data_IF_412716367011
#
_entry.id   IF_412716367011
#
_cell.length_a   1.000
_cell.length_b   1.000
_cell.length_c   1.000
_cell.angle_alpha   90.00
_cell.angle_beta   90.00
_cell.angle_gamma   90.00
#
_symmetry.space_group_name_H-M   'P 1'
#
loop_
_entity.id
_entity.type
_entity.pdbx_description
1 polymer ?
#
# COMPACT_ATOMS: atom_id res chain seq x y z
N UNK A 1 -22.49 -46.11 63.66
CA UNK A 1 -21.75 -46.67 65.06
C UNK A 1 -20.48 -46.52 64.53
N UNK A 2 -19.68 -45.63 65.08
CA UNK A 2 -18.29 -45.26 65.45
C UNK A 2 -17.09 -45.29 64.16
N UNK A 3 -16.92 -43.88 64.11
CA UNK A 3 -15.64 -43.35 64.95
C UNK A 3 -14.41 -43.63 64.51
N UNK A 4 -13.43 -42.32 64.79
CA UNK A 4 -11.52 -42.73 64.73
C UNK A 4 -10.68 -42.72 63.60
N UNK A 5 -10.46 -41.56 63.81
CA UNK A 5 -9.29 -40.08 63.69
C UNK A 5 -8.23 -41.29 64.00
N UNK A 6 -7.06 -41.18 63.07
CA UNK A 6 -5.38 -41.14 64.19
C UNK A 6 -4.32 -40.64 62.99
N UNK A 7 -4.10 -39.59 63.41
CA UNK A 7 -2.70 -38.68 63.23
C UNK A 7 -1.29 -39.67 63.42
N UNK A 8 -0.87 -39.56 62.70
CA UNK A 8 0.35 -39.76 63.43
C UNK A 8 1.53 -38.97 61.92
N UNK A 9 2.09 -37.89 62.41
CA UNK A 9 3.60 -37.20 61.56
C UNK A 9 4.47 -37.45 62.98
N UNK A 10 5.66 -38.38 62.60
CA UNK A 10 6.88 -36.95 62.12
C UNK A 10 8.18 -37.68 61.53
N UNK A 11 8.73 -36.85 60.81
CA UNK A 11 10.73 -37.14 60.57
C UNK A 11 11.08 -36.14 60.35
N UNK A 12 12.30 -35.23 61.09
CA UNK A 12 13.03 -34.51 60.52
C UNK A 12 14.38 -34.97 59.69
N UNK A 13 14.59 -33.74 58.40
CA UNK A 13 16.15 -33.96 58.53
C UNK A 13 16.67 -32.71 57.36
N UNK A 14 17.05 -32.47 58.32
CA UNK A 14 17.86 -31.22 57.28
C UNK A 14 18.96 -30.97 56.47
N UNK A 15 19.31 -30.33 55.01
CA UNK A 15 20.13 -31.13 54.34
C UNK A 15 20.03 -29.47 53.07
N UNK A 16 20.95 -28.87 53.48
CA UNK A 16 21.76 -27.51 52.74
C UNK A 16 21.61 -28.44 50.96
N UNK A 17 21.30 -27.54 49.66
CA UNK A 17 22.31 -27.86 48.83
C UNK A 17 22.13 -26.02 48.29
N UNK A 18 23.18 -25.62 47.77
CA UNK A 18 23.13 -24.35 46.99
C UNK A 18 23.14 -24.80 45.69
N UNK A 19 22.28 -24.60 45.04
CA UNK A 19 22.49 -24.82 43.36
C UNK A 19 21.85 -23.29 42.97
N UNK A 20 22.51 -23.09 42.68
CA UNK A 20 22.66 -21.37 41.76
C UNK A 20 21.75 -21.73 40.31
N UNK A 21 20.25 -21.13 40.37
CA UNK A 21 19.37 -21.44 39.09
C UNK A 21 19.98 -20.34 37.86
N UNK A 22 20.42 -20.63 36.60
CA UNK A 22 20.79 -20.26 35.58
C UNK A 22 20.10 -18.74 35.59
N UNK A 23 21.08 -17.13 35.14
CA UNK A 23 20.77 -16.40 35.19
C UNK A 23 19.69 -16.00 33.72
N UNK A 24 18.44 -15.52 34.24
CA UNK A 24 17.76 -15.30 32.88
C UNK A 24 18.64 -14.04 32.38
N UNK A 25 19.25 -13.90 31.38
CA UNK A 25 19.83 -13.04 30.22
C UNK A 25 18.49 -12.51 29.87
N UNK A 26 17.71 -11.70 30.13
CA UNK A 26 16.81 -10.54 30.41
C UNK A 26 17.55 -10.45 28.64
N UNK A 27 17.30 -11.05 27.61
CA UNK A 27 16.89 -10.56 25.98
C UNK A 27 16.39 -9.09 26.07
N UNK A 28 16.82 -7.97 26.06
CA UNK A 28 16.13 -7.24 25.48
C UNK A 28 15.75 -7.13 23.87
N UNK A 29 14.88 -7.78 24.24
CA UNK A 29 13.69 -7.93 22.75
C UNK A 29 13.37 -6.22 22.49
N UNK A 30 14.47 -5.84 21.87
CA UNK A 30 14.61 -4.03 21.14
C UNK A 30 12.76 -4.19 20.12
N UNK A 31 11.76 -4.48 21.06
CA UNK A 31 10.77 -3.49 20.12
C UNK A 31 11.08 -2.48 18.97
N UNK A 32 11.19 -3.15 18.07
CA UNK A 32 11.06 -1.99 17.00
C UNK A 32 9.32 -1.25 16.61
N UNK A 33 9.22 -0.15 17.69
CA UNK A 33 8.19 0.91 17.89
C UNK A 33 8.80 1.53 16.66
N UNK A 34 8.26 1.18 15.37
CA UNK A 34 7.96 2.11 13.89
C UNK A 34 7.09 2.91 14.45
N UNK A 35 7.33 4.19 14.33
CA UNK A 35 6.70 5.40 14.08
C UNK A 35 4.83 5.33 13.79
N UNK A 36 4.22 5.06 14.43
CA UNK A 36 2.53 5.66 13.83
C UNK A 36 2.99 6.56 12.78
N UNK A 37 1.89 6.45 12.02
CA UNK A 37 1.56 7.31 10.17
C UNK A 37 1.55 8.50 10.72
N UNK A 38 1.35 9.23 11.70
CA UNK A 38 1.07 9.99 11.98
C UNK A 38 2.24 10.88 12.31
N UNK A 39 3.48 10.35 12.76
CA UNK A 39 4.78 11.30 12.48
C UNK A 39 5.38 11.33 11.33
N UNK A 40 4.85 11.44 10.20
CA UNK A 40 5.17 11.41 9.00
C UNK A 40 5.57 13.26 8.75
N UNK A 41 5.11 13.80 9.33
CA UNK A 41 4.92 15.37 9.35
C UNK A 41 6.48 16.48 9.41
N UNK A 42 7.36 16.17 10.14
CA UNK A 42 8.42 16.37 11.11
C UNK A 42 9.70 16.11 10.25
N UNK A 43 9.71 15.35 8.54
CA UNK A 43 11.49 14.95 8.46
C UNK A 43 11.68 15.03 6.60
N UNK A 44 10.68 15.50 6.37
CA UNK A 44 10.93 15.79 4.95
C UNK A 44 11.56 16.57 3.88
N UNK A 45 12.14 17.50 4.78
CA UNK A 45 12.07 19.13 4.02
C UNK A 45 13.89 19.02 3.66
N UNK A 46 14.98 18.22 4.22
CA UNK A 46 16.27 18.14 3.88
C UNK A 46 16.55 17.24 3.29
N UNK A 47 16.66 16.38 2.39
CA UNK A 47 16.62 15.33 1.84
C UNK A 47 16.82 15.38 0.49
N UNK A 48 16.42 16.27 -0.10
CA UNK A 48 15.82 16.80 -1.86
C UNK A 48 16.81 17.16 -2.47
N UNK A 49 18.32 17.26 -2.57
CA UNK A 49 19.05 17.80 -3.08
C UNK A 49 20.50 17.44 -2.81
N UNK A 50 20.72 16.35 -3.67
CA UNK A 50 22.34 15.58 -3.85
C UNK A 50 22.21 14.28 -4.30
N UNK A 51 22.22 14.18 -5.88
CA UNK A 51 23.25 13.06 -6.55
C UNK A 51 23.06 13.48 -7.77
N UNK A 52 23.87 13.56 -8.77
CA UNK A 52 23.77 14.34 -9.98
C UNK A 52 24.14 12.94 -10.75
N UNK A 53 23.45 12.90 -12.09
CA UNK A 53 23.80 11.86 -12.81
C UNK A 53 25.40 11.56 -13.42
N UNK A 54 25.68 10.42 -13.17
CA UNK A 54 26.98 10.61 -14.24
C UNK A 54 26.53 10.63 -15.80
N UNK A 55 27.63 11.61 -16.23
CA UNK A 55 27.11 11.49 -17.79
C UNK A 55 28.13 10.39 -18.39
N UNK A 56 27.61 9.73 -19.60
CA UNK A 56 28.36 8.79 -20.43
C UNK A 56 29.23 9.40 -21.72
N UNK A 57 30.45 8.93 -21.82
CA UNK A 57 31.32 9.55 -22.51
C UNK A 57 31.23 10.69 -23.66
N UNK A 58 31.97 11.59 -24.05
CA UNK A 58 32.24 11.43 -25.54
C UNK A 58 31.44 12.51 -26.45
N UNK A 59 31.57 13.68 -26.42
CA UNK A 59 31.52 14.54 -27.38
C UNK A 59 32.22 15.88 -27.42
N UNK A 60 32.67 16.18 -28.75
CA UNK A 60 34.04 17.28 -28.83
C UNK A 60 32.97 18.63 -28.37
N UNK A 61 33.55 19.71 -28.02
CA UNK A 61 32.76 20.83 -27.22
C UNK A 61 32.97 21.97 -28.33
N UNK A 62 33.06 21.69 -29.55
CA UNK A 62 32.56 22.80 -30.80
C UNK A 62 31.10 22.79 -31.58
N UNK A 63 30.40 22.02 -30.80
CA UNK A 63 29.25 21.66 -31.63
C UNK A 63 27.50 22.28 -31.23
N UNK A 64 27.75 23.30 -29.59
CA UNK A 64 27.47 23.55 -28.87
C UNK A 64 26.88 25.14 -29.09
N UNK A 65 26.36 25.48 -30.35
CA UNK A 65 25.02 26.48 -29.89
C UNK A 65 24.55 26.81 -28.80
N UNK A 66 24.78 28.14 -28.05
CA UNK A 66 24.11 28.57 -27.03
C UNK A 66 22.30 28.47 -27.47
N UNK A 67 21.50 27.50 -26.87
CA UNK A 67 19.99 27.29 -26.53
C UNK A 67 20.02 28.75 -26.21
N UNK A 68 19.19 29.25 -26.82
CA UNK A 68 19.01 30.75 -26.68
C UNK A 68 17.44 30.02 -25.25
N UNK A 69 17.71 30.79 -24.02
CA UNK A 69 16.76 30.97 -23.06
C UNK A 69 15.52 30.60 -22.93
N UNK A 70 14.69 30.96 -24.10
CA UNK A 70 13.41 31.00 -25.02
C UNK A 70 13.42 29.44 -25.81
N UNK A 71 14.01 28.77 -26.26
CA UNK A 71 13.72 27.42 -27.02
C UNK A 71 13.58 26.46 -25.84
N UNK A 72 13.67 26.21 -24.75
CA UNK A 72 13.12 24.98 -23.80
C UNK A 72 11.55 25.19 -23.80
N UNK A 73 11.21 23.60 -24.42
CA UNK A 73 9.92 23.23 -24.08
C UNK A 73 9.42 23.65 -22.90
N UNK A 74 8.45 23.41 -22.39
CA UNK A 74 8.04 24.02 -20.94
C UNK A 74 7.89 22.88 -20.05
N UNK A 75 9.46 22.43 -19.57
CA UNK A 75 9.01 21.15 -18.70
C UNK A 75 8.91 21.53 -17.40
N UNK A 76 8.01 22.74 -17.25
CA UNK A 76 7.76 22.89 -15.75
C UNK A 76 6.27 23.57 -15.85
N UNK A 77 5.71 22.27 -15.31
CA UNK A 77 4.22 22.48 -14.36
C UNK A 77 4.39 21.16 -13.92
N UNK A 78 4.77 20.69 -12.38
CA UNK A 78 4.47 19.54 -11.79
C UNK A 78 3.01 20.50 -11.00
N UNK A 79 2.45 20.00 -11.23
CA UNK A 79 0.55 20.51 -10.32
C UNK A 79 1.43 21.79 -9.55
N UNK A 80 0.45 22.36 -9.74
CA UNK A 80 0.73 23.70 -8.15
C UNK A 80 -0.30 22.92 -7.42
N UNK A 81 0.29 23.49 -5.67
CA UNK A 81 -0.42 22.93 -4.30
C UNK A 81 -2.08 22.78 -4.56
N UNK A 82 -2.50 24.13 -5.52
CA UNK A 82 -3.64 23.79 -5.51
C UNK A 82 -4.81 22.82 -6.82
N UNK A 83 -3.84 22.86 -8.03
CA UNK A 83 -4.28 21.38 -8.93
C UNK A 83 -4.37 20.50 -8.38
N UNK A 84 -3.05 20.01 -7.39
CA UNK A 84 -2.93 18.76 -6.67
C UNK A 84 -3.86 18.14 -5.73
N UNK A 85 -4.00 19.47 -4.92
CA UNK A 85 -5.47 19.45 -3.83
C UNK A 85 -6.54 19.14 -4.85
N UNK A 86 -6.76 19.81 -5.83
CA UNK A 86 -8.01 19.56 -6.63
C UNK A 86 -8.53 18.05 -7.46
N UNK A 87 -7.01 17.54 -7.87
CA UNK A 87 -7.17 16.57 -8.27
C UNK A 87 -7.54 15.16 -7.11
N UNK A 88 -6.79 15.52 -5.91
CA UNK A 88 -7.20 14.34 -4.68
C UNK A 88 -8.57 14.43 -4.60
N UNK A 89 -9.52 15.53 -4.67
CA UNK A 89 -10.42 15.91 -4.12
C UNK A 89 -11.65 15.43 -5.03
N UNK A 90 -11.19 15.65 -6.76
CA UNK A 90 -12.07 14.83 -7.78
C UNK A 90 -12.13 13.42 -7.56
N UNK A 91 -10.83 12.62 -7.48
CA UNK A 91 -10.11 10.88 -7.80
C UNK A 91 -10.65 10.76 -6.27
N UNK A 92 -10.59 10.99 -5.12
CA UNK A 92 -11.36 10.32 -3.80
C UNK A 92 -12.36 10.00 -3.41
N UNK A 93 -13.11 10.79 -4.89
CA UNK A 93 -14.46 10.75 -4.73
C UNK A 93 -15.22 9.56 -5.45
N UNK A 94 -14.41 8.87 -6.49
CA UNK A 94 -14.34 8.41 -7.41
C UNK A 94 -14.81 6.28 -6.50
N UNK A 95 -15.90 5.94 -7.04
CA UNK A 95 -16.35 5.02 -6.41
C UNK A 95 -15.16 3.12 -6.33
N UNK A 96 -14.65 2.86 -7.98
CA UNK A 96 -14.26 2.23 -8.14
C UNK A 96 -12.37 2.42 -8.68
N UNK A 97 -11.93 1.59 -8.30
CA UNK A 97 -10.30 1.58 -7.42
C UNK A 97 -9.65 0.43 -8.08
N UNK A 98 -8.86 0.11 -8.08
CA UNK A 98 -7.63 -1.12 -8.59
C UNK A 98 -6.21 -0.51 -7.80
N UNK A 99 -6.01 -1.63 -6.74
CA UNK A 99 -4.75 -1.17 -6.11
C UNK A 99 -3.54 -2.63 -6.68
N UNK A 100 -2.79 -2.03 -7.85
CA UNK A 100 -1.45 -2.58 -7.97
C UNK A 100 -0.11 -3.18 -7.07
N UNK A 101 -0.27 -3.89 -6.94
CA UNK A 101 0.43 -4.67 -5.75
C UNK A 101 0.13 -4.94 -4.50
N UNK A 102 -1.38 -5.00 -4.54
CA UNK A 102 -2.42 -5.52 -3.11
C UNK A 102 -2.10 -7.02 -3.22
N UNK A 103 -1.88 -7.65 -1.73
CA UNK A 103 -1.36 -8.60 -1.11
C UNK A 103 -1.62 -8.69 0.09
N UNK A 104 -1.75 -10.67 0.70
CA UNK A 104 -2.27 -10.90 1.84
C UNK A 104 -1.39 -10.32 2.92
N UNK A 105 -0.06 -10.02 2.55
CA UNK A 105 0.68 -9.41 3.67
C UNK A 105 0.43 -8.34 4.54
N UNK A 106 -0.04 -9.08 6.01
CA UNK A 106 -0.88 -7.55 6.52
C UNK A 106 0.12 -6.22 6.77
N UNK A 107 1.77 -6.97 6.64
CA UNK A 107 2.33 -5.75 6.98
C UNK A 107 2.72 -5.17 5.53
N UNK A 108 2.03 -5.46 4.52
CA UNK A 108 2.53 -4.64 3.20
C UNK A 108 1.69 -3.37 3.32
N UNK A 109 1.90 -2.24 2.56
CA UNK A 109 1.21 -1.40 2.27
C UNK A 109 -0.17 -1.68 1.77
N UNK A 110 0.01 -2.60 0.14
CA UNK A 110 -0.89 -2.73 -0.44
C UNK A 110 -2.35 -3.56 -0.12
N UNK A 111 -2.37 -4.50 0.88
CA UNK A 111 -2.71 -4.87 1.91
C UNK A 111 -3.53 -3.86 3.02
N UNK A 112 -2.61 -3.09 3.39
CA UNK A 112 -3.29 -2.20 4.26
C UNK A 112 -4.47 -0.97 3.40
N UNK A 113 -3.86 -0.83 2.55
CA UNK A 113 -4.66 0.43 1.58
C UNK A 113 -6.41 -0.42 0.81
N UNK A 114 -5.84 -1.65 0.24
CA UNK A 114 -7.06 -2.44 0.03
C UNK A 114 -8.30 -2.80 1.37
N UNK A 115 -7.95 -3.14 1.91
CA UNK A 115 -8.79 -2.99 2.98
C UNK A 115 -9.09 -2.05 3.30
N UNK A 116 -8.40 -0.89 4.21
CA UNK A 116 -8.86 0.73 3.93
C UNK A 116 -9.83 1.24 2.84
N UNK A 117 -9.91 1.38 1.78
CA UNK A 117 -10.62 1.64 0.84
C UNK A 117 -11.94 0.47 0.87
N UNK A 118 -11.47 -0.73 0.95
CA UNK A 118 -13.11 -1.41 1.17
C UNK A 118 -14.04 -1.06 2.40
N UNK A 119 -13.52 -0.97 3.72
CA UNK A 119 -13.74 -0.83 4.82
C UNK A 119 -14.41 0.77 4.88
N UNK A 120 -13.79 1.63 3.24
CA UNK A 120 -14.40 3.38 3.44
C UNK A 120 -15.70 2.75 2.08
N UNK A 121 -16.11 1.88 1.89
CA UNK A 121 -17.45 1.28 0.59
C UNK A 121 -17.02 1.56 -0.53
N UNK A 122 -15.41 1.48 -0.87
CA UNK A 122 -15.53 2.00 -2.91
C UNK A 122 -15.46 0.51 -3.21
N UNK A 123 -15.52 -0.14 -4.48
CA UNK A 123 -15.59 -0.84 -5.00
C UNK A 123 -13.74 -0.87 -5.37
N UNK A 124 -13.29 -1.81 -5.06
CA UNK A 124 -11.57 -2.12 -5.12
C UNK A 124 -10.95 -3.28 -5.78
N UNK A 125 -10.99 -3.60 -6.83
CA UNK A 125 -10.49 -4.64 -7.44
C UNK A 125 -8.77 -4.90 -7.01
N UNK A 126 -8.36 -6.08 -6.27
CA UNK A 126 -6.54 -6.60 -6.16
C UNK A 126 -6.47 -6.66 -7.03
N UNK A 127 -5.20 -6.43 -7.87
CA UNK A 127 -4.25 -6.62 -9.25
C UNK A 127 -2.73 -6.88 -8.31
N UNK A 128 -2.76 -8.37 -8.74
CA UNK A 128 -1.42 -9.28 -8.14
C UNK A 128 -1.37 -10.51 -9.44
N UNK A 129 -0.25 -10.12 -9.71
CA UNK A 129 0.57 -11.40 -10.88
C UNK A 129 0.52 -12.52 -10.08
N UNK A 130 0.61 -12.70 -8.48
CA UNK A 130 0.76 -13.99 -8.22
C UNK A 130 0.02 -14.72 -6.70
N UNK A 131 -1.26 -14.17 -6.68
CA UNK A 131 -1.86 -13.95 -5.46
C UNK A 131 -3.41 -13.89 -6.26
N UNK A 132 -3.72 -15.51 -6.32
CA UNK A 132 -5.26 -15.22 -6.73
C UNK A 132 -5.93 -14.77 -5.62
N UNK A 133 -6.24 -14.67 -4.55
CA UNK A 133 -7.38 -14.33 -3.78
C UNK A 133 -6.27 -13.26 -2.77
N UNK A 134 -7.17 -12.50 -2.36
CA UNK A 134 -6.35 -11.52 -1.52
C UNK A 134 -8.02 -10.99 -0.52
N UNK A 135 -7.70 -11.37 0.83
CA UNK A 135 -8.35 -10.96 1.41
C UNK A 135 -9.59 -11.75 1.49
N UNK A 136 -9.87 -13.02 0.28
CA UNK A 136 -10.58 -13.69 0.10
C UNK A 136 -11.20 -13.18 -1.02
N UNK A 137 -11.06 -12.01 -1.85
CA UNK A 137 -11.77 -11.74 -2.81
C UNK A 137 -10.61 -12.19 -4.06
N UNK A 138 -11.34 -11.80 -5.28
CA UNK A 138 -10.80 -12.45 -6.54
C UNK A 138 -9.66 -11.35 -7.39
N UNK A 139 -8.36 -11.88 -6.95
CA UNK A 139 -7.38 -11.27 -7.81
C UNK A 139 -6.71 -11.27 -8.89
N UNK A 140 -6.78 -10.30 -9.25
CA UNK A 140 -6.47 -10.28 -10.88
C UNK A 140 -4.97 -10.29 -11.38
N UNK A 141 -4.81 -10.53 -12.45
CA UNK A 141 -3.53 -10.62 -12.73
C UNK A 141 -2.77 -9.32 -13.63
N UNK A 142 -3.86 -8.88 -14.84
CA UNK A 142 -3.50 -7.60 -15.33
C UNK A 142 -5.11 -6.50 -14.85
N UNK A 143 -4.94 -5.45 -15.26
CA UNK A 143 -5.76 -4.73 -14.93
C UNK A 143 -7.12 -4.59 -16.24
N UNK A 144 -6.50 -5.35 -16.98
CA UNK A 144 -6.97 -5.33 -18.48
C UNK A 144 -8.34 -6.52 -17.84
N UNK A 145 -7.83 -7.56 -17.35
CA UNK A 145 -8.77 -8.47 -16.71
C UNK A 145 -10.09 -8.51 -15.77
N UNK A 146 -9.93 -6.82 -15.35
CA UNK A 146 -11.19 -6.39 -14.82
C UNK A 146 -12.11 -6.44 -15.19
N UNK A 147 -13.29 -6.92 -14.24
CA UNK A 147 -14.65 -6.65 -14.82
C UNK A 147 -15.70 -5.70 -14.83
N UNK A 148 -14.74 -4.36 -14.61
CA UNK A 148 -15.43 -3.12 -15.10
C UNK A 148 -13.98 -2.14 -14.53
N UNK A 149 -14.20 -0.90 -15.47
CA UNK A 149 -12.78 -0.51 -15.63
C UNK A 149 -12.93 0.49 -14.53
N UNK A 150 -11.57 1.00 -13.44
CA UNK A 150 -11.74 1.25 -12.59
C UNK A 150 -11.37 2.98 -12.90
N UNK A 151 -11.70 3.82 -12.36
CA UNK A 151 -11.01 4.91 -11.97
C UNK A 151 -10.22 5.62 -12.21
N UNK A 152 -9.68 4.80 -10.53
CA UNK A 152 -8.18 5.31 -10.11
C UNK A 152 -7.18 3.94 -9.99
N UNK A 153 -6.44 4.18 -10.19
CA UNK A 153 -5.47 2.94 -10.15
C UNK A 153 -4.06 3.60 -9.43
N UNK A 154 -4.13 2.61 -7.70
CA UNK A 154 -3.72 3.25 -6.74
C UNK A 154 -2.43 1.74 -7.10
N UNK A 155 -1.30 2.74 -6.79
CA UNK A 155 -0.45 1.96 -7.30
C UNK A 155 1.07 1.76 -5.95
N UNK A 156 1.08 0.82 -5.88
CA UNK A 156 2.19 0.70 -4.64
C UNK A 156 3.20 -0.42 -5.03
N UNK A 157 3.54 -0.63 -6.45
CA UNK A 157 4.69 -1.28 -6.81
C UNK A 157 5.72 -0.82 -7.08
N UNK A 158 7.21 -1.43 -7.40
CA UNK A 158 8.56 -0.98 -7.31
C UNK A 158 8.50 0.41 -8.46
N UNK A 159 9.05 1.18 -8.29
CA UNK A 159 9.27 2.52 -9.60
C UNK A 159 9.25 1.85 -11.14
N UNK A 160 10.65 0.34 -11.15
CA UNK A 160 10.65 -0.09 -12.46
C UNK A 160 9.78 -1.28 -13.12
N UNK A 161 8.49 -1.03 -12.12
CA UNK A 161 7.40 -1.78 -12.91
C UNK A 161 6.63 -0.94 -13.21
N UNK A 162 6.58 0.34 -12.60
CA UNK A 162 5.29 1.29 -12.89
C UNK A 162 5.25 1.79 -14.61
N UNK A 163 6.24 2.30 -15.64
CA UNK A 163 5.77 2.32 -16.66
C UNK A 163 4.88 1.06 -17.57
N UNK A 164 4.93 -0.44 -17.14
CA UNK A 164 4.14 -1.05 -17.69
C UNK A 164 2.61 -1.21 -17.20
N UNK A 165 2.80 -0.73 -16.15
CA UNK A 165 1.25 -0.52 -15.44
C UNK A 165 0.38 0.49 -15.93
N UNK A 166 1.25 1.23 -15.80
CA UNK A 166 0.30 2.89 -16.51
C UNK A 166 -0.10 2.72 -17.91
N UNK A 167 0.68 1.69 -18.44
CA UNK A 167 -0.13 1.86 -20.48
C UNK A 167 -0.78 0.89 -19.61
N UNK A 168 -1.20 -0.65 -19.14
CA UNK A 168 -2.36 -1.09 -18.50
C UNK A 168 -3.83 -0.38 -18.05
N UNK A 169 -2.82 0.65 -17.33
CA UNK A 169 -4.05 1.53 -16.58
C UNK A 169 -4.76 2.09 -17.69
N UNK A 170 -4.26 2.89 -18.98
CA UNK A 170 -4.48 3.18 -20.03
C UNK A 170 -5.78 2.74 -20.39
N UNK A 171 -5.38 1.27 -21.04
CA UNK A 171 -5.65 0.33 -21.70
C UNK A 171 -7.20 0.02 -21.22
N UNK A 172 -6.88 -0.25 -19.89
CA UNK A 172 -8.23 -0.58 -18.90
C UNK A 172 -9.22 0.58 -18.94
N UNK A 173 -8.97 1.50 -19.49
CA UNK A 173 -9.94 3.51 -19.41
C UNK A 173 -9.85 3.81 -17.61
N UNK A 174 -8.65 3.54 -17.29
CA UNK A 174 -8.33 4.74 -16.24
C UNK A 174 -8.25 5.94 -16.62
N UNK A 175 -8.90 6.64 -15.74
CA UNK A 175 -8.74 8.24 -15.64
C UNK A 175 -7.45 8.78 -14.72
N UNK A 176 -7.12 8.40 -13.98
CA UNK A 176 -5.99 8.50 -12.99
C UNK A 176 -5.25 7.13 -12.37
N UNK A 177 -3.70 8.01 -12.55
CA UNK A 177 -2.95 6.72 -11.55
C UNK A 177 -2.42 7.82 -10.46
N UNK A 178 -2.85 7.28 -9.27
CA UNK A 178 -2.06 7.49 -8.01
C UNK A 178 -1.27 6.82 -7.50
N UNK A 179 -0.23 7.32 -7.45
CA UNK A 179 1.23 6.83 -6.95
C UNK A 179 1.59 7.36 -5.27
N UNK A 180 1.57 5.95 -4.91
CA UNK A 180 1.92 6.07 -2.80
C UNK A 180 3.21 6.38 -2.78
N UNK A 181 3.92 6.67 -2.00
CA UNK A 181 5.10 6.83 -1.57
C UNK A 181 5.87 6.25 -1.35
N UNK A 182 6.74 6.22 -2.19
CA UNK A 182 8.34 5.16 -2.92
C UNK A 182 7.55 5.11 -4.11
N UNK A 183 6.60 4.53 -5.02
CA UNK A 183 6.16 4.09 -6.36
C UNK A 183 6.25 4.64 -7.58
N UNK A 184 6.74 6.49 -7.35
CA UNK A 184 6.81 7.29 -7.85
C UNK A 184 7.79 6.74 -9.33
N UNK A 185 7.46 7.58 -10.33
CA UNK A 185 8.04 7.42 -11.41
C UNK A 185 8.23 8.24 -12.90
N UNK A 186 8.92 8.97 -12.70
CA UNK A 186 9.26 9.92 -13.77
C UNK A 186 8.59 10.16 -15.39
N UNK A 187 9.15 8.58 -15.36
CA UNK A 187 9.23 8.06 -16.68
C UNK A 187 7.70 7.93 -17.15
N UNK A 188 6.80 7.31 -16.16
CA UNK A 188 5.55 6.70 -15.89
C UNK A 188 4.70 7.91 -15.92
N UNK A 189 5.13 8.81 -14.88
CA UNK A 189 3.87 10.04 -14.76
C UNK A 189 4.38 10.85 -15.62
N UNK A 190 5.15 11.10 -17.02
CA UNK A 190 4.85 11.74 -17.96
C UNK A 190 4.36 11.03 -18.92
N UNK A 191 4.56 9.69 -18.76
CA UNK A 191 3.48 8.88 -19.93
C UNK A 191 2.49 8.98 -19.68
N UNK A 192 1.98 9.00 -18.94
CA UNK A 192 0.41 8.97 -17.98
C UNK A 192 -0.36 10.47 -18.55
N UNK A 193 0.33 11.40 -18.40
CA UNK A 193 -0.14 12.73 -18.85
C UNK A 193 -0.19 12.71 -19.81
N UNK A 194 0.72 12.70 -21.17
CA UNK A 194 1.14 12.37 -22.53
C UNK A 194 -0.29 11.47 -22.96
N UNK A 195 -0.36 10.84 -21.95
CA UNK A 195 -1.77 9.98 -22.88
C UNK A 195 -2.87 10.44 -22.17
N UNK A 196 -3.34 11.68 -21.33
CA UNK A 196 -4.59 12.14 -21.07
C UNK A 196 -4.88 11.01 -19.33
N UNK A 197 -4.25 10.41 -18.71
CA UNK A 197 -4.38 10.36 -17.36
C UNK A 197 -3.99 11.73 -16.03
N UNK A 198 -4.85 11.75 -15.27
CA UNK A 198 -4.17 12.17 -14.20
C UNK A 198 -3.70 11.59 -13.63
N UNK A 199 -2.12 12.94 -12.63
CA UNK A 199 -1.45 11.95 -11.97
C UNK A 199 -1.31 12.34 -10.53
N UNK A 200 -1.34 11.51 -9.57
CA UNK A 200 -1.42 12.12 -8.35
C UNK A 200 -0.15 11.46 -7.20
N UNK A 201 0.50 12.14 -6.58
CA UNK A 201 1.17 11.57 -5.16
C UNK A 201 1.14 12.25 -4.15
N UNK A 202 0.40 10.73 -3.43
CA UNK A 202 -0.06 11.01 -2.63
C UNK A 202 -0.52 9.82 -1.99
N UNK A 203 -0.46 9.59 -0.04
CA UNK A 203 -1.07 8.68 0.65
C UNK A 203 -2.30 8.32 0.90
N UNK A 204 -3.00 7.50 0.20
CA UNK A 204 -4.44 7.52 0.29
C UNK A 204 -5.26 7.20 1.93
N UNK A 205 -3.99 6.58 2.29
CA UNK A 205 -4.61 6.44 3.69
C UNK A 205 -4.21 7.21 4.63
N UNK A 206 -3.80 8.44 3.96
CA UNK A 206 -3.31 9.92 4.73
C UNK A 206 -5.00 10.84 4.26
N UNK A 207 -5.06 10.34 2.81
CA UNK A 207 -5.94 11.39 2.36
C UNK A 207 -7.78 10.80 2.93
N UNK A 208 -7.45 9.61 3.18
CA UNK A 208 -9.11 9.20 3.79
C UNK A 208 -9.20 9.41 5.11
N UNK A 209 -8.15 10.22 5.91
CA UNK A 209 -8.23 10.25 7.28
C UNK A 209 -8.48 11.61 7.53
N UNK A 210 -8.14 12.32 6.27
CA UNK A 210 -8.23 14.14 6.43
C UNK A 210 -9.56 13.79 5.41
N UNK A 211 -10.06 13.35 4.38
CA UNK A 211 -11.52 13.26 3.93
C UNK A 211 -11.93 12.09 3.52
N UNK A 212 -12.97 11.58 4.90
CA UNK A 212 -13.63 10.43 4.94
C UNK A 212 -14.73 11.18 4.08
N UNK A 213 -15.81 9.89 3.09
CA UNK A 213 -16.57 9.80 2.30
C UNK A 213 -17.40 10.01 3.23
N UNK A 214 -18.82 10.22 3.09
CA UNK A 214 -19.76 10.91 4.09
C UNK A 214 -20.61 9.71 3.93
N UNK A 215 -20.58 8.98 5.29
CA UNK A 215 -21.61 7.83 5.49
C UNK A 215 -23.01 7.95 4.95
N UNK A 216 -23.36 7.26 4.36
CA UNK A 216 -24.82 7.06 3.35
C UNK A 216 -24.69 7.60 2.43
N UNK A 217 -24.00 8.14 1.61
CA UNK A 217 -24.16 8.48 -0.14
C UNK A 217 -24.37 7.09 -0.89
N UNK A 218 -25.18 6.86 -0.78
CA UNK A 218 -26.30 6.33 -1.83
C UNK A 218 -25.61 6.33 -3.13
N UNK A 219 -25.01 7.61 -3.73
CA UNK A 219 -24.62 7.83 -4.51
C UNK A 219 -23.00 6.97 -5.01
N UNK A 220 -23.87 5.75 -6.00
CA UNK A 220 -22.39 5.02 -6.61
C UNK A 220 -21.94 4.05 -5.18
N UNK A 221 -22.93 3.66 -4.69
CA UNK A 221 -22.60 2.11 -4.03
C UNK A 221 -23.30 0.81 -5.47
N UNK A 222 -21.99 0.13 -6.24
CA UNK A 222 -22.14 -0.70 -6.73
C UNK A 222 -22.62 -1.61 -5.94
N UNK A 223 -23.50 -2.85 -6.99
CA UNK A 223 -23.79 -3.80 -6.07
C UNK A 223 -22.16 -4.75 -5.98
N UNK A 224 -22.38 -4.94 -4.42
CA UNK A 224 -21.26 -6.01 -3.06
C UNK A 224 -20.91 -6.98 -4.71
N UNK A 225 -19.97 -7.11 -4.87
CA UNK A 225 -19.20 -7.96 -5.30
C UNK A 225 -19.76 -9.08 -4.75
N UNK A 226 -20.18 -10.38 -5.35
CA UNK A 226 -20.94 -11.44 -4.79
C UNK A 226 -19.50 -12.42 -4.07
N UNK A 227 -19.98 -11.65 -2.60
CA UNK A 227 -18.82 -12.39 -2.02
C UNK A 227 -18.01 -14.16 -2.25
N UNK A 228 -17.38 -14.35 -2.54
CA UNK A 228 -16.95 -15.58 -3.12
C UNK A 228 -17.19 -16.52 -2.29
N UNK A 229 -18.18 -17.61 -2.59
CA UNK A 229 -18.91 -18.86 -2.01
C UNK A 229 -17.93 -19.27 -1.23
N UNK A 230 -17.89 -19.50 0.06
CA UNK A 230 -16.38 -20.25 0.68
C UNK A 230 -16.70 -21.86 -0.14
N UNK A 231 -15.46 -21.37 -0.26
CA UNK A 231 -15.19 -23.34 -1.45
C UNK A 231 -15.78 -24.75 -0.46
N UNK A 232 -16.55 -25.50 -0.80
CA UNK A 232 -17.03 -26.34 0.21
C UNK A 232 -15.75 -26.96 0.90
N UNK A 233 -16.33 -27.15 2.32
CA UNK A 233 -15.13 -28.04 3.32
C UNK A 233 -14.74 -29.21 2.79
N UNK A 234 -13.24 -29.43 2.53
CA UNK A 234 -13.04 -30.71 1.94
C UNK A 234 -13.39 -31.91 2.88
N UNK A 235 -14.41 -31.28 4.12
CA UNK A 235 -14.43 -32.62 5.79
C UNK A 235 -15.41 -32.81 5.20
N UNK A 236 -16.62 -32.57 4.49
CA UNK A 236 -18.19 -33.32 4.20
C UNK A 236 -17.75 -34.00 3.02
N UNK A 237 -17.29 -34.89 3.48
CA UNK A 237 -17.36 -36.39 2.84
C UNK A 237 -18.40 -37.44 3.84
N UNK A 238 -19.60 -37.02 3.70
CA UNK A 238 -20.56 -38.11 4.11
C UNK A 238 -19.99 -39.89 4.06
N UNK A 239 -20.13 -40.34 5.02
CA UNK A 239 -19.74 -41.59 5.05
C UNK A 239 -21.54 -42.31 5.75
#
# INVERSE_FOLDING_TARGET
>A
MKSTIERISPFFDMGANRERGPRRRRTFSRANRMPSCLNVLDRSLTQQFGRKYTLSAGKPASCLRPIRQRDRPNFMAGNTMQEMKSLIEKYVNEPVWAVVGASNSKAKYGNRIYLKLREAGYTVYPVNRRERLIEGDTAYSSLTDLPEPPAVINMVVPPVEAPAVVEQAKAAGAQAIWFQPGAESDAAARWAQDHGLDVIEACILVQLALMPRPEGTELNRPPSQPRPTPSPDPTTSTR
#
